data_IF_751939515780
#
_entry.id   IF_751939515780
#
_cell.length_a   1.000
_cell.length_b   1.000
_cell.length_c   1.000
_cell.angle_alpha   90.00
_cell.angle_beta   90.00
_cell.angle_gamma   90.00
#
_symmetry.space_group_name_H-M   'P 1'
#
loop_
_entity.id
_entity.type
_entity.pdbx_description
1 polymer ?
#
# COMPACT_ATOMS: atom_id res chain seq x y z
N UNK A 1 51.01 -67.54 40.78
CA UNK A 1 52.13 -66.56 40.16
C UNK A 1 51.25 -65.95 39.25
N UNK A 2 50.77 -64.79 39.43
CA UNK A 2 49.49 -63.92 39.08
C UNK A 2 49.81 -62.83 38.18
N UNK A 3 49.61 -62.55 36.83
CA UNK A 3 50.02 -61.91 36.16
C UNK A 3 48.62 -60.65 35.78
N UNK A 4 48.80 -59.87 36.28
CA UNK A 4 47.63 -58.53 36.09
C UNK A 4 48.04 -58.31 34.58
N UNK A 5 47.13 -58.32 33.98
CA UNK A 5 46.86 -57.51 32.71
C UNK A 5 45.98 -56.08 32.63
N UNK A 6 46.66 -54.72 33.00
CA UNK A 6 46.38 -53.53 32.84
C UNK A 6 45.95 -53.32 31.45
N UNK A 7 44.60 -53.16 31.40
CA UNK A 7 43.88 -52.72 30.11
C UNK A 7 43.88 -50.93 30.33
N UNK A 8 44.62 -50.44 29.53
CA UNK A 8 44.78 -48.85 29.43
C UNK A 8 43.52 -48.39 28.18
N UNK A 9 42.50 -47.47 28.81
CA UNK A 9 41.36 -47.11 28.17
C UNK A 9 42.06 -45.71 27.36
N UNK A 10 42.19 -45.61 26.37
CA UNK A 10 42.61 -44.45 25.95
C UNK A 10 40.97 -43.76 25.22
N UNK A 11 40.69 -43.10 25.89
CA UNK A 11 39.63 -42.16 25.76
C UNK A 11 39.82 -41.12 24.60
N UNK A 12 39.35 -41.12 23.45
CA UNK A 12 39.86 -40.63 22.12
C UNK A 12 38.72 -39.24 22.40
N UNK A 13 38.59 -38.77 22.80
CA UNK A 13 37.52 -37.04 22.95
C UNK A 13 37.27 -36.53 21.43
N UNK A 14 36.45 -37.14 21.10
CA UNK A 14 35.99 -36.30 19.64
C UNK A 14 35.54 -34.84 20.16
N UNK A 15 35.83 -33.73 19.79
CA UNK A 15 35.69 -32.54 19.51
C UNK A 15 34.88 -32.60 18.53
N UNK A 16 33.64 -32.67 18.59
CA UNK A 16 32.29 -32.34 17.67
C UNK A 16 32.70 -30.57 17.51
N UNK A 17 33.32 -30.20 16.56
CA UNK A 17 33.14 -28.99 16.12
C UNK A 17 31.86 -28.70 14.81
N UNK A 18 30.63 -28.23 16.02
CA UNK A 18 29.31 -27.66 15.60
C UNK A 18 29.82 -26.60 14.91
N UNK A 19 30.08 -26.71 13.27
CA UNK A 19 29.80 -25.96 12.78
C UNK A 19 28.13 -25.65 12.56
N UNK A 20 27.85 -24.46 13.57
CA UNK A 20 26.25 -24.12 13.15
C UNK A 20 26.33 -23.05 11.91
N UNK A 21 26.47 -24.26 10.48
CA UNK A 21 26.13 -23.71 8.85
C UNK A 21 25.09 -22.17 9.26
N UNK A 22 25.21 -20.76 9.32
CA UNK A 22 24.14 -19.97 9.47
C UNK A 22 23.43 -20.05 8.14
N UNK A 23 22.60 -20.75 7.95
CA UNK A 23 22.10 -21.30 6.43
C UNK A 23 21.20 -20.28 6.51
N UNK A 24 21.28 -18.70 5.60
CA UNK A 24 20.53 -17.74 5.29
C UNK A 24 18.88 -18.26 4.98
N UNK A 25 18.45 -17.28 5.54
CA UNK A 25 16.93 -17.76 5.92
C UNK A 25 15.99 -17.00 4.50
N UNK A 26 15.48 -17.27 3.34
CA UNK A 26 13.98 -16.41 2.89
C UNK A 26 13.22 -16.81 3.59
N UNK A 27 12.34 -15.66 4.23
CA UNK A 27 10.66 -16.12 5.17
C UNK A 27 10.32 -15.45 4.00
N UNK A 28 9.04 -15.99 3.33
CA UNK A 28 8.03 -15.06 2.44
C UNK A 28 6.90 -15.12 3.77
N UNK A 29 6.18 -14.14 3.25
CA UNK A 29 5.81 -13.62 4.29
C UNK A 29 4.48 -13.11 3.75
N UNK A 30 3.11 -13.35 4.09
CA UNK A 30 2.11 -12.72 4.04
C UNK A 30 1.71 -11.03 4.01
N UNK A 31 1.46 -10.03 3.55
CA UNK A 31 1.34 -8.40 3.62
C UNK A 31 1.13 -8.20 4.99
N UNK A 32 -0.01 -8.67 6.16
CA UNK A 32 -0.06 -8.23 7.03
C UNK A 32 1.37 -8.64 8.17
N UNK A 33 1.69 -10.18 7.66
CA UNK A 33 3.05 -10.22 8.59
C UNK A 33 4.48 -10.03 8.48
N UNK A 34 4.15 -8.86 6.80
CA UNK A 34 5.67 -8.79 6.57
C UNK A 34 5.25 -7.16 7.46
N UNK A 35 4.29 -6.49 7.51
CA UNK A 35 4.33 -4.87 7.81
C UNK A 35 4.37 -5.31 9.25
N UNK A 36 4.25 -6.20 9.89
CA UNK A 36 4.20 -6.78 11.51
C UNK A 36 5.58 -6.61 11.53
N UNK A 37 6.21 -7.67 10.87
CA UNK A 37 7.77 -7.54 10.88
C UNK A 37 8.28 -6.74 10.58
N UNK A 38 8.39 -5.83 9.61
CA UNK A 38 8.53 -4.82 8.95
C UNK A 38 8.66 -3.36 10.13
N UNK A 39 7.56 -3.31 11.48
CA UNK A 39 7.40 -2.41 12.11
C UNK A 39 8.03 -2.99 13.38
N UNK A 40 8.56 -4.19 13.51
CA UNK A 40 9.25 -5.02 14.87
C UNK A 40 11.15 -4.62 14.68
N UNK A 41 11.00 -4.28 13.23
CA UNK A 41 12.41 -3.91 12.56
C UNK A 41 12.87 -2.74 11.93
N UNK A 42 12.34 -1.57 13.00
CA UNK A 42 12.25 -0.05 11.73
C UNK A 42 13.09 0.09 11.26
N UNK A 43 14.42 -0.43 11.52
CA UNK A 43 15.88 -0.31 10.94
C UNK A 43 16.49 -0.88 9.85
N UNK A 44 16.07 -2.45 9.77
CA UNK A 44 15.74 -2.77 8.44
C UNK A 44 15.16 -2.24 7.16
N UNK A 45 16.01 -2.21 6.08
CA UNK A 45 16.00 -1.79 4.88
C UNK A 45 14.81 -2.51 4.34
N UNK A 46 13.55 -1.82 3.46
CA UNK A 46 12.65 -2.32 2.77
C UNK A 46 13.39 -2.08 1.24
N UNK A 47 13.31 -2.65 0.57
CA UNK A 47 13.74 -2.71 -0.88
C UNK A 47 12.17 -2.96 -1.86
N UNK A 48 12.22 -2.11 -2.37
CA UNK A 48 11.78 -2.27 -3.68
C UNK A 48 12.18 -2.42 -5.04
N UNK A 49 12.30 -3.79 -5.40
CA UNK A 49 12.45 -4.75 -7.09
C UNK A 49 12.28 -3.93 -8.30
N UNK A 50 10.73 -3.57 -8.09
CA UNK A 50 10.32 -2.77 -9.45
C UNK A 50 11.10 -2.29 -9.86
N UNK A 51 10.78 -1.41 -11.47
CA UNK A 51 11.63 -0.17 -12.01
C UNK A 51 10.86 0.82 -11.07
N UNK A 52 11.71 2.36 -11.83
CA UNK A 52 11.63 3.36 -10.89
C UNK A 52 10.09 4.38 -11.32
N UNK A 53 9.75 4.01 -12.52
CA UNK A 53 8.30 4.08 -12.86
C UNK A 53 6.68 3.53 -11.87
N UNK A 54 7.32 2.06 -11.70
CA UNK A 54 6.69 1.49 -10.69
C UNK A 54 6.52 1.92 -9.43
N UNK A 55 8.04 2.29 -9.19
CA UNK A 55 7.72 2.56 -7.56
C UNK A 55 7.27 4.26 -7.55
N UNK A 56 7.37 5.06 -8.41
CA UNK A 56 6.77 6.38 -8.51
C UNK A 56 5.55 6.22 -8.19
N UNK A 57 4.66 5.62 -9.15
CA UNK A 57 3.51 4.98 -8.96
C UNK A 57 2.93 4.78 -7.62
N UNK A 58 3.68 4.43 -6.55
CA UNK A 58 2.90 3.95 -5.17
C UNK A 58 3.93 2.90 -4.67
N UNK A 59 4.78 3.02 -3.81
CA UNK A 59 5.25 2.03 -2.67
C UNK A 59 5.47 1.67 -1.75
N UNK A 60 5.64 0.83 -0.73
CA UNK A 60 5.87 0.41 0.33
C UNK A 60 6.16 1.87 1.50
N UNK A 61 5.63 2.15 2.87
CA UNK A 61 6.45 3.60 3.52
C UNK A 61 7.82 2.91 3.89
N UNK A 62 8.47 3.94 3.73
CA UNK A 62 10.20 3.92 3.94
C UNK A 62 11.00 3.01 2.74
N UNK A 63 10.31 2.33 1.74
CA UNK A 63 11.19 1.58 1.08
C UNK A 63 11.99 2.59 -0.17
N UNK A 64 13.43 1.54 -0.58
CA UNK A 64 13.98 2.32 -1.17
C UNK A 64 14.18 1.68 -2.85
N UNK A 65 13.87 2.09 -3.83
CA UNK A 65 13.88 1.44 -5.21
C UNK A 65 15.26 0.58 -5.32
N UNK A 66 15.62 -0.33 -5.49
CA UNK A 66 16.78 -1.03 -5.86
C UNK A 66 16.59 -1.90 -7.58
N UNK A 67 16.04 -1.07 -8.32
CA UNK A 67 15.46 -1.97 -9.65
C UNK A 67 16.20 -3.54 -10.11
N UNK A 68 15.31 -3.98 -10.31
CA UNK A 68 15.84 -6.07 -10.36
C UNK A 68 16.22 -5.52 -11.76
N UNK A 69 15.63 -4.85 -12.99
CA UNK A 69 16.23 -5.14 -14.47
C UNK A 69 17.47 -4.38 -14.60
N UNK A 70 17.68 -3.52 -13.43
CA UNK A 70 18.55 -2.47 -13.44
C UNK A 70 20.19 -2.85 -13.86
N UNK A 71 21.23 -1.97 -14.52
CA UNK A 71 22.43 -2.81 -14.32
C UNK A 71 23.29 -2.50 -13.11
N UNK A 72 22.76 -1.89 -12.22
CA UNK A 72 23.64 -1.34 -10.90
C UNK A 72 22.91 -2.67 -9.93
N UNK A 73 21.72 -3.44 -9.73
CA UNK A 73 21.61 -3.87 -8.58
C UNK A 73 22.45 -4.54 -7.81
N UNK A 74 23.45 -5.50 -8.44
CA UNK A 74 24.55 -5.94 -7.32
C UNK A 74 24.97 -4.83 -6.67
N UNK A 75 25.74 -3.82 -7.36
CA UNK A 75 26.37 -2.48 -6.56
C UNK A 75 25.56 -2.12 -5.77
N UNK A 76 24.22 -1.92 -5.67
CA UNK A 76 23.24 -1.04 -4.48
C UNK A 76 23.26 -2.01 -4.04
N UNK A 77 22.97 -3.27 -3.40
CA UNK A 77 22.62 -4.44 -2.92
C UNK A 77 23.73 -4.30 -1.82
N UNK A 78 24.91 -4.58 -2.58
CA UNK A 78 26.33 -4.69 -1.82
C UNK A 78 26.72 -3.53 -0.38
N UNK A 79 25.97 -2.40 -1.15
CA UNK A 79 26.13 -1.17 0.04
C UNK A 79 25.39 -1.60 1.06
N UNK A 80 24.43 -2.37 1.60
CA UNK A 80 23.68 -2.65 2.64
C UNK A 80 24.45 -4.04 3.43
N UNK A 81 24.01 -3.71 4.82
CA UNK A 81 24.83 -4.62 5.91
C UNK A 81 23.77 -5.99 5.78
N UNK A 82 24.90 -6.75 5.69
CA UNK A 82 24.70 -8.02 5.63
C UNK A 82 24.49 -8.77 6.67
N UNK A 83 24.74 -8.14 7.43
CA UNK A 83 24.26 -9.07 8.84
C UNK A 83 22.94 -8.60 9.72
N UNK A 84 22.32 -7.59 8.84
CA UNK A 84 21.32 -7.17 9.57
C UNK A 84 19.93 -8.18 8.60
N UNK A 85 18.68 -7.80 8.75
CA UNK A 85 17.39 -8.30 8.03
C UNK A 85 17.40 -7.29 7.13
N UNK A 86 16.89 -7.88 5.76
CA UNK A 86 16.43 -7.11 4.71
C UNK A 86 15.15 -7.40 4.64
N UNK A 87 14.25 -6.34 4.14
CA UNK A 87 13.22 -6.58 3.37
C UNK A 87 12.80 -6.49 1.84
N UNK A 88 12.28 -7.54 1.53
CA UNK A 88 12.12 -7.46 -0.36
C UNK A 88 10.58 -7.48 -0.88
N UNK A 89 10.30 -6.62 -1.70
CA UNK A 89 9.20 -7.07 -2.51
C UNK A 89 9.34 -6.85 -4.26
N UNK A 90 8.14 -7.54 -4.62
CA UNK A 90 7.56 -6.66 -5.85
C UNK A 90 6.48 -6.30 -6.34
N UNK A 91 6.09 -6.47 -7.78
CA UNK A 91 4.91 -6.55 -8.26
C UNK A 91 4.08 -7.23 -7.37
N UNK A 92 4.03 -8.75 -7.77
CA UNK A 92 3.56 -9.81 -7.73
C UNK A 92 4.25 -11.13 -7.25
N UNK A 93 5.48 -10.96 -6.92
CA UNK A 93 6.63 -11.66 -5.83
C UNK A 93 7.92 -12.36 -6.87
N UNK A 94 7.94 -12.73 -7.84
CA UNK A 94 8.23 -13.39 -9.39
C UNK A 94 9.71 -12.56 -9.35
N UNK A 95 10.10 -11.09 -9.32
CA UNK A 95 11.29 -10.51 -9.20
C UNK A 95 11.67 -10.18 -7.63
N UNK A 96 11.26 -10.03 -6.61
CA UNK A 96 11.63 -10.22 -5.09
C UNK A 96 12.36 -12.00 -5.10
N UNK A 97 11.57 -12.85 -5.33
CA UNK A 97 11.89 -13.97 -5.17
C UNK A 97 13.38 -14.20 -5.68
N UNK A 98 13.77 -13.72 -7.23
CA UNK A 98 14.49 -14.12 -7.27
C UNK A 98 15.85 -12.85 -6.94
N UNK A 99 15.59 -11.44 -6.65
CA UNK A 99 15.83 -11.07 -5.83
C UNK A 99 16.82 -11.25 -4.16
N UNK A 100 16.10 -12.26 -3.80
CA UNK A 100 15.84 -12.63 -2.40
C UNK A 100 16.99 -13.84 -2.73
N UNK A 101 17.06 -14.56 -3.68
CA UNK A 101 17.97 -15.67 -3.77
C UNK A 101 19.09 -15.00 -3.79
N UNK A 102 19.07 -14.47 -4.55
CA UNK A 102 20.10 -13.66 -5.48
C UNK A 102 21.20 -13.09 -3.93
N UNK A 103 20.32 -11.92 -3.43
CA UNK A 103 21.08 -11.63 -1.81
C UNK A 103 21.44 -12.52 -1.17
N UNK A 104 20.45 -13.55 -0.72
CA UNK A 104 21.05 -15.02 0.43
C UNK A 104 22.47 -15.37 -0.17
N UNK A 105 22.94 -15.56 -1.75
CA UNK A 105 23.79 -15.82 -2.35
C UNK A 105 25.00 -15.16 -2.32
N UNK A 106 24.71 -13.79 -1.49
CA UNK A 106 25.41 -12.73 -1.65
C UNK A 106 25.77 -12.39 -0.15
N UNK A 107 25.52 -13.34 0.94
CA UNK A 107 25.73 -13.47 2.54
C UNK A 107 24.91 -12.66 3.22
N UNK A 108 23.65 -12.43 2.80
CA UNK A 108 23.05 -11.83 4.00
C UNK A 108 21.96 -12.81 4.04
N UNK A 109 22.30 -12.58 5.90
CA UNK A 109 21.99 -13.47 6.80
C UNK A 109 20.00 -13.77 6.63
N UNK A 110 19.32 -12.69 6.47
CA UNK A 110 17.95 -12.55 6.59
C UNK A 110 17.50 -12.14 5.99
N UNK A 111 16.75 -12.20 4.63
CA UNK A 111 15.79 -11.74 3.54
C UNK A 111 14.21 -12.31 3.80
N UNK A 112 13.29 -11.27 4.32
CA UNK A 112 12.07 -11.05 4.24
C UNK A 112 11.57 -10.85 2.79
N UNK A 113 10.66 -11.86 1.96
CA UNK A 113 10.38 -11.81 1.24
C UNK A 113 8.81 -11.01 1.24
N UNK A 114 7.89 -10.48 0.45
CA UNK A 114 6.28 -10.35 0.48
C UNK A 114 5.78 -11.10 -0.06
N UNK A 115 5.50 -12.39 0.35
CA UNK A 115 4.21 -13.17 -1.07
C UNK A 115 3.54 -12.41 -1.68
N UNK A 116 3.21 -12.47 -2.46
CA UNK A 116 2.48 -12.12 -4.04
C UNK A 116 2.59 -10.40 -3.98
N UNK A 117 3.44 -10.16 -3.69
CA UNK A 117 4.49 -8.69 -3.71
C UNK A 117 3.26 -7.48 -3.05
N UNK A 118 3.14 -6.10 -3.90
CA UNK A 118 2.67 -5.24 -3.95
C UNK A 118 1.18 -5.73 -4.27
N UNK A 119 0.85 -6.21 -4.80
CA UNK A 119 -0.46 -6.37 -5.40
C UNK A 119 -1.06 -6.78 -3.75
N UNK A 120 -0.22 -7.63 -3.06
CA UNK A 120 -1.19 -8.42 -2.21
C UNK A 120 -1.26 -7.26 -0.43
N UNK A 121 -0.21 -6.71 -0.94
CA UNK A 121 -0.35 -5.53 -0.36
C UNK A 121 -1.51 -4.13 -0.30
N UNK A 122 -1.38 -4.17 -1.50
CA UNK A 122 -2.63 -3.55 -2.05
C UNK A 122 -3.92 -3.79 -1.42
N UNK A 123 -4.25 -5.73 -1.78
CA UNK A 123 -5.04 -6.31 -1.28
C UNK A 123 -5.52 -6.09 0.16
N UNK A 124 -4.92 -5.93 0.91
CA UNK A 124 -4.70 -5.73 2.48
C UNK A 124 -5.48 -4.49 2.97
N UNK A 125 -5.45 -3.47 2.17
CA UNK A 125 -5.83 -1.94 2.14
C UNK A 125 -4.16 -1.20 2.85
N UNK A 126 -3.19 -1.60 3.20
CA UNK A 126 -1.80 -1.80 4.08
C UNK A 126 -1.51 -0.13 3.14
N UNK A 127 -1.11 0.70 4.25
CA UNK A 127 -0.72 1.90 3.47
C UNK A 127 0.26 2.00 2.29
N UNK A 128 0.53 3.10 1.58
CA UNK A 128 1.09 3.02 0.25
C UNK A 128 2.10 4.84 0.59
N UNK A 129 3.17 4.90 0.08
CA UNK A 129 3.21 6.16 -0.21
C UNK A 129 3.47 6.09 -1.86
N UNK A 130 3.29 7.22 -2.40
CA UNK A 130 2.80 7.83 -3.84
C UNK A 130 3.51 9.16 -3.92
N UNK A 131 4.61 9.56 -3.99
CA UNK A 131 5.09 10.62 -4.45
C UNK A 131 4.58 11.35 -5.66
N UNK A 132 3.98 10.89 -6.84
CA UNK A 132 3.09 11.17 -7.67
C UNK A 132 1.61 11.24 -7.20
N UNK A 133 1.16 10.86 -6.33
CA UNK A 133 -0.22 10.78 -6.10
C UNK A 133 -0.23 12.44 -5.61
N UNK A 134 -1.02 13.59 -6.38
CA UNK A 134 -1.35 14.40 -5.83
C UNK A 134 -1.88 14.64 -4.12
N UNK A 135 -0.95 15.73 -3.44
CA UNK A 135 -1.70 15.44 -2.06
C UNK A 135 -3.17 15.95 -2.04
N UNK A 136 -3.67 15.01 -2.01
CA UNK A 136 -5.59 15.11 -2.63
C UNK A 136 -6.14 16.78 -2.02
N UNK A 137 -6.73 16.82 -2.34
CA UNK A 137 -7.69 17.96 -2.42
C UNK A 137 -7.39 18.49 -1.02
N UNK A 138 -7.09 19.56 -0.33
CA UNK A 138 -7.00 20.78 0.91
C UNK A 138 -8.23 20.72 1.61
N UNK A 139 -8.89 21.49 2.51
CA UNK A 139 -9.72 21.46 2.63
C UNK A 139 -10.07 22.54 2.52
N UNK A 140 -9.45 23.99 2.07
CA UNK A 140 -9.59 25.20 1.64
C UNK A 140 -9.55 25.15 -0.09
N UNK A 141 -9.03 24.10 -0.93
CA UNK A 141 -9.52 23.78 -2.35
C UNK A 141 -10.85 23.11 -2.35
N UNK A 142 -11.41 22.26 -1.28
CA UNK A 142 -12.75 21.43 -1.14
C UNK A 142 -13.70 22.75 -0.73
N UNK A 143 -13.49 24.02 -0.04
CA UNK A 143 -14.37 24.99 0.24
C UNK A 143 -14.92 25.75 -0.90
N UNK A 144 -13.67 25.86 -1.49
CA UNK A 144 -13.47 26.83 -3.05
C UNK A 144 -14.62 26.38 -4.38
N UNK A 145 -14.89 24.74 -3.99
CA UNK A 145 -15.38 24.09 -5.19
C UNK A 145 -16.77 24.63 -4.73
N UNK A 146 -17.19 24.84 -3.43
CA UNK A 146 -18.71 25.09 -2.70
C UNK A 146 -19.03 26.81 -2.96
N UNK A 147 -18.29 27.11 -3.34
CA UNK A 147 -18.71 28.91 -4.29
C UNK A 147 -19.14 28.78 -5.92
N UNK A 148 -20.15 28.86 -5.02
CA UNK A 148 -21.04 29.03 -6.60
C UNK A 148 -22.25 29.77 -6.56
N UNK A 149 -23.18 30.17 -7.22
CA UNK A 149 -23.95 30.68 -7.72
C UNK A 149 -25.00 29.56 -8.37
N UNK A 150 -24.62 28.55 -8.59
CA UNK A 150 -25.19 27.70 -8.57
C UNK A 150 -25.12 26.29 -7.30
N UNK A 151 -26.52 25.50 -7.82
CA UNK A 151 -26.14 24.45 -6.91
C UNK A 151 -25.20 23.18 -6.87
N UNK A 152 -24.43 23.06 -5.89
CA UNK A 152 -23.24 22.24 -5.96
C UNK A 152 -23.83 20.71 -5.71
N UNK A 153 -23.12 19.69 -6.45
CA UNK A 153 -23.68 18.48 -5.94
C UNK A 153 -22.21 18.09 -6.18
N UNK A 154 -21.83 17.63 -4.48
CA UNK A 154 -20.65 16.54 -4.68
C UNK A 154 -20.81 15.27 -4.54
N UNK A 155 -20.28 14.37 -5.21
CA UNK A 155 -19.88 12.61 -5.60
C UNK A 155 -18.77 12.56 -4.66
N UNK A 156 -18.48 12.09 -3.44
CA UNK A 156 -17.10 11.15 -3.21
C UNK A 156 -17.17 9.13 -3.35
N UNK A 157 -16.59 9.30 -4.10
CA UNK A 157 -16.53 7.66 -5.09
C UNK A 157 -15.31 6.88 -4.96
N UNK A 158 -15.51 5.76 -5.06
CA UNK A 158 -14.11 4.85 -5.45
C UNK A 158 -13.90 4.02 -6.95
N UNK A 159 -13.07 3.90 -7.20
CA UNK A 159 -13.15 2.85 -8.74
C UNK A 159 -13.47 1.39 -8.03
N UNK A 160 -13.71 0.87 -6.67
CA UNK A 160 -14.13 -0.18 -6.66
C UNK A 160 -15.50 -0.37 -5.66
N UNK A 161 -15.94 0.86 -5.51
CA UNK A 161 -17.26 0.93 -5.01
C UNK A 161 -18.50 0.56 -6.10
N UNK A 162 -18.93 -0.37 -5.47
CA UNK A 162 -20.08 -0.77 -6.49
C UNK A 162 -21.58 0.22 -7.01
N UNK A 163 -22.01 0.20 -5.62
CA UNK A 163 -22.79 1.56 -6.08
C UNK A 163 -22.84 2.75 -6.22
N UNK A 164 -21.31 3.25 -6.59
CA UNK A 164 -20.60 4.61 -6.87
C UNK A 164 -20.72 4.20 -8.67
N UNK A 165 -20.47 2.90 -9.00
CA UNK A 165 -20.44 2.89 -10.58
C UNK A 165 -21.90 2.91 -10.78
N UNK A 166 -22.79 2.53 -9.94
CA UNK A 166 -24.19 2.17 -10.55
C UNK A 166 -24.82 3.98 -10.70
N UNK A 167 -24.39 4.66 -9.48
CA UNK A 167 -24.99 5.92 -9.68
C UNK A 167 -23.94 7.21 -10.59
N UNK A 168 -22.73 6.69 -11.04
CA UNK A 168 -22.27 7.22 -12.11
C UNK A 168 -22.89 7.90 -13.71
N UNK A 169 -23.69 6.97 -13.90
CA UNK A 169 -24.10 7.17 -15.53
C UNK A 169 -25.38 8.33 -14.79
N UNK A 170 -26.41 8.13 -14.10
CA UNK A 170 -27.41 9.30 -14.35
C UNK A 170 -26.76 10.35 -13.47
N UNK A 171 -25.83 11.01 -12.68
CA UNK A 171 -24.98 11.81 -12.14
C UNK A 171 -24.37 12.86 -13.11
N UNK A 172 -24.03 11.86 -14.59
CA UNK A 172 -23.72 12.41 -15.81
C UNK A 172 -24.68 12.94 -16.18
N UNK A 173 -25.49 12.19 -16.56
CA UNK A 173 -26.93 12.67 -17.14
C UNK A 173 -27.62 13.84 -16.46
N UNK A 174 -27.90 14.06 -14.93
CA UNK A 174 -28.24 15.29 -13.98
C UNK A 174 -27.11 16.56 -14.60
N UNK A 175 -26.11 16.18 -14.81
CA UNK A 175 -25.02 17.44 -14.93
C UNK A 175 -25.28 17.80 -16.44
N UNK A 176 -25.64 17.27 -17.00
CA UNK A 176 -25.69 17.73 -18.59
C UNK A 176 -27.20 18.56 -18.50
N UNK A 177 -27.99 18.02 -17.98
CA UNK A 177 -29.38 17.88 -17.83
C UNK A 177 -29.92 19.15 -17.22
N UNK A 178 -28.97 19.65 -16.61
CA UNK A 178 -29.69 21.10 -15.29
C UNK A 178 -28.18 21.91 -15.41
N UNK A 179 -27.14 21.57 -16.20
CA UNK A 179 -25.90 22.15 -16.39
C UNK A 179 -26.48 23.85 -16.34
N UNK A 180 -27.37 24.66 -16.34
CA UNK A 180 -27.35 25.76 -16.28
C UNK A 180 -28.05 26.23 -14.68
N UNK A 181 -28.16 25.54 -13.65
CA UNK A 181 -28.31 25.13 -12.26
C UNK A 181 -27.27 24.73 -11.51
N UNK A 182 -27.03 23.15 -11.70
CA UNK A 182 -26.33 22.55 -11.01
C UNK A 182 -24.80 22.14 -11.55
N UNK A 183 -23.76 22.06 -10.64
CA UNK A 183 -22.51 21.95 -11.12
C UNK A 183 -22.58 20.45 -9.83
N UNK A 184 -21.97 19.39 -11.10
CA UNK A 184 -22.05 18.29 -10.35
C UNK A 184 -20.37 18.06 -10.68
N UNK A 185 -19.88 17.84 -9.45
CA UNK A 185 -18.46 17.21 -8.52
C UNK A 185 -18.24 15.74 -8.25
N UNK A 186 -17.26 15.30 -9.04
CA UNK A 186 -17.19 13.93 -8.32
C UNK A 186 -15.38 14.01 -7.97
N UNK A 187 -15.14 13.25 -6.36
CA UNK A 187 -14.41 13.30 -5.92
C UNK A 187 -13.76 12.12 -5.76
N UNK A 188 -12.35 11.56 -5.92
CA UNK A 188 -12.16 9.66 -5.54
C UNK A 188 -11.54 10.34 -4.03
N UNK A 189 -12.27 9.27 -3.31
CA UNK A 189 -11.58 9.08 -1.44
C UNK A 189 -10.44 8.80 -1.93
N UNK A 190 -10.21 7.54 -2.14
CA UNK A 190 -8.75 6.85 -2.54
C UNK A 190 -7.75 8.22 -2.95
N UNK A 191 -8.22 8.86 -3.84
CA UNK A 191 -7.25 10.51 -4.04
C UNK A 191 -7.16 11.19 -3.19
N UNK A 192 -8.17 11.17 -2.34
CA UNK A 192 -8.69 12.57 -1.39
C UNK A 192 -8.49 11.94 0.77
N UNK A 193 -8.04 11.29 0.33
CA UNK A 193 -7.82 10.23 2.17
C UNK A 193 -7.86 10.94 3.14
N UNK A 194 -7.04 12.31 2.96
CA UNK A 194 -6.92 13.40 4.35
C UNK A 194 -7.93 14.03 4.41
N UNK A 195 -9.17 14.65 3.10
CA UNK A 195 -9.85 15.17 3.46
C UNK A 195 -11.16 14.47 3.30
N UNK A 196 -10.88 13.11 3.09
CA UNK A 196 -12.13 12.13 3.77
C UNK A 196 -12.24 12.47 5.21
N UNK A 197 -10.74 11.97 5.60
CA UNK A 197 -10.94 11.26 7.08
C UNK A 197 -11.52 12.90 8.11
N UNK A 198 -10.93 14.44 7.45
CA UNK A 198 -11.43 15.61 8.24
C UNK A 198 -12.89 15.84 8.20
N UNK A 199 -13.71 15.18 6.59
CA UNK A 199 -15.29 15.40 6.54
C UNK A 199 -15.50 14.56 7.24
N UNK A 200 -15.16 13.27 8.13
CA UNK A 200 -15.60 12.34 8.56
C UNK A 200 -16.48 11.33 7.60
N UNK A 201 -15.75 11.07 6.41
CA UNK A 201 -16.29 10.23 5.22
C UNK A 201 -15.58 9.58 5.39
N UNK A 202 -16.59 7.97 6.08
CA UNK A 202 -15.69 6.37 6.23
C UNK A 202 -16.70 5.46 5.34
N UNK A 203 -17.52 6.20 4.84
CA UNK A 203 -17.91 5.05 3.68
C UNK A 203 -18.41 5.55 2.60
N UNK A 204 -18.76 4.84 1.33
CA UNK A 204 -19.15 5.28 0.20
C UNK A 204 -20.27 4.81 -0.97
N UNK A 205 -21.05 5.10 -1.19
CA UNK A 205 -21.04 6.63 -1.68
C UNK A 205 -21.22 7.77 -0.81
N UNK A 206 -20.78 9.11 -1.35
CA UNK A 206 -20.97 10.19 0.00
C UNK A 206 -21.70 11.27 -1.04
N UNK A 207 -22.97 11.67 -1.26
CA UNK A 207 -23.74 13.37 -1.70
C UNK A 207 -23.67 13.79 -0.92
N UNK A 208 -23.23 14.75 -1.08
CA UNK A 208 -23.37 16.49 -0.69
C UNK A 208 -23.99 17.52 -1.62
N UNK A 209 -25.01 18.02 -1.83
CA UNK A 209 -25.73 19.16 -1.93
C UNK A 209 -25.62 20.65 -0.98
N UNK A 210 -24.90 21.33 -1.57
CA UNK A 210 -24.38 22.84 -1.32
C UNK A 210 -25.48 24.29 -1.92
N UNK A 211 -26.23 24.86 -1.31
CA UNK A 211 -26.87 25.86 -1.91
C UNK A 211 -26.42 27.31 -1.12
N UNK A 212 -26.22 28.17 -2.10
CA UNK A 212 -25.31 29.20 -1.75
C UNK A 212 -24.23 29.17 -0.82
N UNK A 213 -23.53 28.44 -0.69
CA UNK A 213 -22.37 28.09 -0.47
C UNK A 213 -22.14 27.56 1.02
N UNK A 214 -23.58 27.04 1.59
CA UNK A 214 -23.64 26.07 2.93
C UNK A 214 -24.39 25.03 2.29
N UNK A 215 -23.90 23.82 3.04
CA UNK A 215 -24.29 22.26 3.16
C UNK A 215 -25.59 21.80 3.30
N UNK A 216 -26.42 22.16 2.20
CA UNK A 216 -27.76 21.95 2.52
C UNK A 216 -28.47 21.17 2.69
N UNK A 217 -27.86 19.48 2.14
CA UNK A 217 -28.08 18.24 2.60
C UNK A 217 -26.93 17.44 1.98
N UNK A 218 -27.05 15.93 2.09
CA UNK A 218 -25.72 14.74 2.67
C UNK A 218 -26.53 13.41 2.69
N UNK A 219 -26.08 12.36 1.89
CA UNK A 219 -26.79 11.10 2.00
C UNK A 219 -25.31 10.40 1.75
N UNK A 220 -25.61 9.26 2.74
CA UNK A 220 -24.53 7.98 2.84
C UNK A 220 -25.21 7.20 2.24
N UNK A 221 -24.67 6.25 1.25
CA UNK A 221 -25.18 5.35 0.15
C UNK A 221 -25.52 5.12 -1.00
N UNK A 222 -25.98 4.01 -1.45
CA UNK A 222 -27.26 4.53 -2.90
C UNK A 222 -27.96 5.28 -2.80
N UNK A 223 -28.16 6.20 -3.78
CA UNK A 223 -29.29 6.94 -3.84
C UNK A 223 -29.87 6.77 -5.36
N UNK A 224 -31.01 6.86 -5.81
CA UNK A 224 -31.48 6.72 -7.48
C UNK A 224 -31.45 7.59 -8.37
N UNK A 225 -31.71 8.31 -9.31
CA UNK A 225 -31.38 9.51 -9.86
C UNK A 225 -33.03 10.16 -9.19
N UNK A 226 -34.00 9.23 -9.25
CA UNK A 226 -35.24 10.13 -8.74
C UNK A 226 -34.73 10.89 -7.24
N UNK A 227 -34.26 10.30 -6.26
CA UNK A 227 -33.93 11.16 -5.02
C UNK A 227 -32.99 11.86 -5.16
N UNK A 228 -32.15 11.58 -6.13
CA UNK A 228 -31.09 12.91 -6.21
C UNK A 228 -31.92 14.35 -7.11
N UNK A 229 -32.88 14.08 -7.89
CA UNK A 229 -33.32 15.14 -8.47
C UNK A 229 -34.31 15.72 -7.21
N UNK A 230 -34.99 15.04 -6.63
CA UNK A 230 -36.39 15.50 -5.61
C UNK A 230 -35.14 16.56 -4.86
N UNK A 231 -34.28 16.36 -4.19
CA UNK A 231 -33.30 16.83 -3.10
C UNK A 231 -33.05 18.06 -4.16
N UNK A 232 -32.37 17.89 -5.29
CA UNK A 232 -32.04 19.20 -6.33
C UNK A 232 -32.97 20.26 -6.15
N UNK A 233 -34.40 20.04 -6.22
CA UNK A 233 -35.46 20.41 -7.29
C UNK A 233 -36.02 21.28 -5.56
N UNK A 234 -35.64 20.87 -4.65
CA UNK A 234 -36.28 21.12 -3.25
C UNK A 234 -35.71 22.65 -3.00
N UNK A 235 -36.75 23.61 -2.49
CA UNK A 235 -36.64 25.16 -2.68
C UNK A 235 -35.92 25.48 -1.23
#
# INVERSE_FOLDING_TARGET
MNLRFLIGIFAISFLVCNCSDGQSKIVSLSAMDFANKANEIPTAPIIDVRTPDEFSKGHIPKAKNVDWNGNDFDKQIATLDKSKPVFVYCLSGGRSASAANKMRNNGFKEVYELDGGIMKWRGANLPENNENKPSGMNPKAYNDLTKSDKIVLIDFYAEWCGPCKLMKPYLEEISKEMADKIIVIRINADDNQALCKELNIDALPVLQVFKNQKLAWANVGFIDKKGVVKVLQTK
#
